data_IF_454204134453
#
_entry.id   IF_454204134453
#
_cell.length_a   1.000
_cell.length_b   1.000
_cell.length_c   1.000
_cell.angle_alpha   90.00
_cell.angle_beta   90.00
_cell.angle_gamma   90.00
#
_symmetry.space_group_name_H-M   'P 1'
#
loop_
_entity.id
_entity.type
_entity.pdbx_description
1 polymer ?
#
# COMPACT_ATOMS: atom_id res chain seq x y z
N UNK A 1 19.84 -6.62 2.48
CA UNK A 1 21.21 -6.81 2.14
C UNK A 1 22.49 -6.05 2.39
N UNK A 2 23.03 -6.85 2.26
CA UNK A 2 24.97 -6.28 2.88
C UNK A 2 25.58 -5.68 1.91
N UNK A 3 26.42 -5.72 1.18
CA UNK A 3 27.85 -5.04 0.29
C UNK A 3 29.06 -4.11 0.53
N UNK A 4 29.94 -5.26 0.18
CA UNK A 4 31.20 -4.55 0.25
C UNK A 4 31.66 -3.48 -1.03
N UNK A 5 31.99 -2.31 -0.10
CA UNK A 5 32.52 -1.34 -1.71
C UNK A 5 33.94 -1.37 -1.98
N UNK A 6 34.62 -2.11 -0.89
CA UNK A 6 35.99 -2.29 -1.28
C UNK A 6 36.27 -3.61 -2.45
N UNK A 7 35.74 -4.39 -2.01
CA UNK A 7 35.76 -5.67 -3.01
C UNK A 7 34.91 -5.57 -3.66
N UNK A 8 33.22 -4.95 -3.89
CA UNK A 8 32.55 -5.19 -4.97
C UNK A 8 32.08 -6.07 -5.23
N UNK A 9 31.76 -7.04 -3.76
CA UNK A 9 30.85 -7.93 -3.72
C UNK A 9 29.24 -7.52 -2.96
N UNK A 10 28.73 -8.64 -3.22
CA UNK A 10 27.63 -9.01 -2.61
C UNK A 10 27.88 -9.75 -1.13
N UNK A 11 27.82 -9.34 0.41
CA UNK A 11 28.06 -10.22 1.38
C UNK A 11 26.43 -10.67 1.68
N UNK A 12 25.72 -10.61 1.52
CA UNK A 12 24.35 -11.00 1.81
C UNK A 12 23.60 -10.51 1.27
N UNK A 13 21.93 -11.02 0.47
CA UNK A 13 21.15 -11.06 0.11
C UNK A 13 19.85 -11.51 0.73
N UNK A 14 18.98 -11.22 0.87
CA UNK A 14 17.97 -11.62 2.04
C UNK A 14 16.53 -11.23 1.34
N UNK A 15 15.80 -11.60 0.65
CA UNK A 15 14.58 -11.58 0.07
C UNK A 15 14.62 -10.31 -1.41
N UNK A 16 15.91 -10.24 -2.22
CA UNK A 16 16.47 -9.89 -3.21
C UNK A 16 17.49 -10.20 -3.79
N UNK A 17 17.59 -9.25 -4.90
CA UNK A 17 18.88 -9.66 -6.10
C UNK A 17 19.63 -8.98 -6.36
N UNK A 18 20.44 -9.00 -6.27
CA UNK A 18 21.51 -7.98 -6.56
C UNK A 18 22.61 -8.08 -7.43
N UNK A 19 22.72 -6.91 -8.50
CA UNK A 19 23.70 -7.27 -9.74
C UNK A 19 25.03 -5.94 -8.98
N UNK A 20 26.40 -6.08 -8.88
CA UNK A 20 27.25 -5.30 -9.26
C UNK A 20 27.54 -4.73 -10.23
N UNK A 21 27.87 -3.81 -10.84
CA UNK A 21 28.81 -3.34 -11.66
C UNK A 21 29.95 -3.01 -11.30
N UNK A 22 31.23 -3.36 -11.85
CA UNK A 22 32.28 -3.19 -11.40
C UNK A 22 32.99 -1.93 -11.87
N UNK A 23 33.03 -0.83 -10.74
CA UNK A 23 33.93 0.18 -11.66
C UNK A 23 35.29 0.57 -10.80
N UNK A 24 36.00 1.78 -11.59
CA UNK A 24 37.47 1.90 -10.93
C UNK A 24 37.10 3.16 -9.38
N UNK A 25 36.16 3.91 -9.87
CA UNK A 25 35.77 4.22 -8.60
C UNK A 25 34.05 4.44 -8.30
N UNK A 26 33.65 4.97 -7.04
CA UNK A 26 32.22 4.75 -6.82
C UNK A 26 31.85 3.29 -6.18
N UNK A 27 30.55 3.30 -6.68
CA UNK A 27 29.99 1.98 -6.53
C UNK A 27 28.55 1.90 -7.20
N UNK A 28 27.77 1.13 -8.16
CA UNK A 28 27.06 1.04 -8.82
C UNK A 28 26.18 0.00 -8.70
N UNK A 29 24.81 -0.15 -8.52
CA UNK A 29 24.37 -1.98 -8.75
C UNK A 29 23.05 -1.96 -8.95
N UNK A 30 22.54 -2.75 -9.51
CA UNK A 30 21.08 -3.06 -9.54
C UNK A 30 20.41 -4.02 -8.90
N UNK A 31 19.25 -3.27 -8.45
CA UNK A 31 18.35 -4.50 -7.51
C UNK A 31 17.68 -4.47 -7.66
N UNK A 32 16.67 -6.00 -7.57
CA UNK A 32 15.23 -6.53 -7.73
C UNK A 32 15.22 -7.10 -6.32
N UNK A 33 14.17 -5.96 -5.25
CA UNK A 33 13.47 -6.60 -4.66
C UNK A 33 12.87 -7.30 -4.45
N UNK A 34 12.68 -8.63 -3.45
CA UNK A 34 11.23 -9.38 -3.46
C UNK A 34 9.99 -8.77 -2.93
N UNK A 35 9.94 -8.13 -2.19
CA UNK A 35 8.56 -7.03 -1.80
C UNK A 35 9.00 -5.30 -2.10
N UNK A 36 7.58 -4.84 -1.98
CA UNK A 36 8.10 -3.41 -2.03
C UNK A 36 7.51 -2.85 -0.50
N UNK A 37 8.30 -2.28 -0.09
CA UNK A 37 7.83 -0.94 0.99
C UNK A 37 6.66 -1.18 1.25
N UNK A 38 5.91 -0.96 2.94
CA UNK A 38 4.87 -0.72 3.02
C UNK A 38 4.22 1.26 3.43
N UNK A 39 3.93 1.31 2.03
CA UNK A 39 3.63 2.98 2.49
C UNK A 39 2.60 3.68 3.57
N UNK A 40 3.07 4.04 4.71
CA UNK A 40 2.64 4.60 5.99
C UNK A 40 2.36 6.36 5.99
N UNK A 41 1.31 6.64 6.19
CA UNK A 41 1.24 7.97 6.55
C UNK A 41 2.08 8.58 7.55
N UNK A 42 3.04 9.60 7.60
CA UNK A 42 3.82 10.56 8.48
C UNK A 42 3.78 10.25 9.86
N UNK A 43 2.17 10.26 10.46
CA UNK A 43 2.24 10.69 11.78
C UNK A 43 2.16 9.32 12.62
N UNK A 44 1.25 7.86 11.21
CA UNK A 44 2.09 6.27 12.10
C UNK A 44 3.50 6.10 11.89
N UNK A 45 4.34 6.81 11.38
CA UNK A 45 5.57 6.55 10.90
C UNK A 45 6.27 7.25 12.34
N UNK A 46 5.38 8.10 13.01
CA UNK A 46 6.35 9.06 14.54
C UNK A 46 5.47 7.80 15.52
N UNK A 47 4.09 7.16 15.53
CA UNK A 47 3.90 6.61 16.71
C UNK A 47 4.60 5.38 17.21
N UNK A 48 6.36 5.34 17.03
CA UNK A 48 7.00 4.07 17.56
C UNK A 48 6.42 3.60 19.06
N UNK A 49 5.71 4.51 20.00
CA UNK A 49 5.57 4.04 21.19
C UNK A 49 4.38 3.01 21.05
N UNK A 50 3.49 2.96 20.30
CA UNK A 50 2.29 2.12 20.36
C UNK A 50 3.02 0.90 19.51
N UNK A 51 3.46 0.78 18.43
CA UNK A 51 3.93 -0.62 18.02
C UNK A 51 5.25 0.32 16.79
N UNK A 52 6.56 -1.19 17.54
CA UNK A 52 7.45 -0.35 16.78
C UNK A 52 7.54 -1.04 15.08
N UNK A 53 6.24 -0.40 14.44
CA UNK A 53 6.46 -0.92 13.08
C UNK A 53 7.13 -0.75 12.20
N UNK A 54 7.74 0.33 11.86
CA UNK A 54 9.32 0.24 11.00
C UNK A 54 10.81 -0.45 11.34
N UNK A 55 10.63 -0.90 12.21
CA UNK A 55 11.42 -2.16 12.84
C UNK A 55 11.01 -3.60 12.46
N UNK A 56 9.50 -3.69 12.88
CA UNK A 56 9.29 -5.34 12.63
C UNK A 56 8.22 -5.77 11.46
N UNK A 57 7.94 -4.88 10.97
CA UNK A 57 7.02 -4.89 9.64
C UNK A 57 7.45 -4.47 8.05
N UNK A 58 8.44 -3.09 8.47
CA UNK A 58 8.58 -2.56 7.18
C UNK A 58 10.00 -2.34 7.02
N UNK A 59 11.00 -3.16 7.16
CA UNK A 59 12.61 -3.25 6.84
C UNK A 59 13.06 -3.51 5.17
N UNK A 60 13.22 -2.50 4.86
CA UNK A 60 14.41 -2.36 3.87
C UNK A 60 15.79 -2.17 3.73
N UNK A 61 16.24 -2.71 4.40
CA UNK A 61 17.81 -2.54 5.23
C UNK A 61 18.92 -3.02 3.64
N UNK A 62 19.78 -1.20 3.65
CA UNK A 62 20.78 -1.19 2.80
C UNK A 62 21.84 -1.13 3.52
N UNK A 63 22.71 -2.16 3.56
CA UNK A 63 24.69 -2.00 4.44
C UNK A 63 25.29 -2.13 3.20
N UNK A 64 25.91 -0.65 3.67
CA UNK A 64 27.61 -0.80 2.80
C UNK A 64 28.52 -1.20 3.43
N UNK A 65 29.19 -1.67 3.50
CA UNK A 65 30.82 -1.78 4.26
C UNK A 65 32.15 -1.54 3.39
N UNK A 66 32.82 -1.32 4.46
CA UNK A 66 34.44 -1.06 3.76
C UNK A 66 33.89 0.47 3.06
N UNK A 67 33.07 1.03 3.35
CA UNK A 67 33.10 2.30 2.79
C UNK A 67 34.95 3.58 2.96
N UNK A 68 35.21 4.15 1.97
CA UNK A 68 36.13 5.40 2.70
C UNK A 68 35.87 5.96 3.29
N UNK A 69 36.53 6.91 4.59
CA UNK A 69 35.50 7.62 5.67
C UNK A 69 35.09 8.77 4.64
N UNK A 70 33.75 9.09 5.46
CA UNK A 70 33.39 10.52 4.70
C UNK A 70 31.44 10.04 4.18
N UNK A 71 31.03 11.34 3.65
CA UNK A 71 29.77 11.10 3.49
C UNK A 71 29.21 11.03 1.95
N UNK A 72 28.22 10.54 1.48
CA UNK A 72 27.62 9.66 0.10
C UNK A 72 26.81 10.19 0.08
N UNK A 73 26.45 10.86 -1.16
CA UNK A 73 24.90 10.91 -2.11
C UNK A 73 24.05 9.42 -2.49
N UNK A 74 22.94 8.75 -2.22
CA UNK A 74 22.34 7.57 -2.53
C UNK A 74 21.30 8.43 -3.15
N UNK A 75 21.80 7.83 -4.75
CA UNK A 75 20.28 7.88 -5.76
C UNK A 75 19.65 6.61 -6.09
N UNK A 76 18.79 6.37 -6.56
CA UNK A 76 18.09 5.20 -6.81
C UNK A 76 17.25 5.87 -8.11
N UNK A 77 17.50 5.22 -9.35
CA UNK A 77 16.77 5.37 -10.70
C UNK A 77 17.01 6.86 -11.21
N UNK A 78 18.92 6.83 -10.62
CA UNK A 78 19.02 9.03 -10.73
C UNK A 78 18.18 9.99 -9.88
N UNK A 79 17.67 9.25 -9.22
CA UNK A 79 16.93 10.35 -7.77
C UNK A 79 17.25 10.44 -6.84
N UNK A 80 18.08 11.56 -6.12
CA UNK A 80 18.80 11.74 -4.75
C UNK A 80 17.61 11.14 -3.71
N UNK A 81 18.00 10.05 -3.31
CA UNK A 81 17.39 9.98 -2.02
C UNK A 81 17.89 10.45 -0.95
N UNK A 82 19.33 10.61 -0.30
CA UNK A 82 19.84 11.09 0.66
C UNK A 82 21.21 11.43 0.88
N UNK A 83 21.80 12.03 2.09
CA UNK A 83 23.30 11.89 2.21
C UNK A 83 23.58 11.26 3.35
N UNK A 84 24.64 10.33 3.36
CA UNK A 84 24.55 9.82 4.53
C UNK A 84 26.18 9.35 5.14
N UNK A 85 26.30 9.37 6.09
CA UNK A 85 27.75 9.08 6.55
C UNK A 85 28.22 7.55 6.46
N UNK A 86 29.66 7.09 5.87
CA UNK A 86 29.71 6.05 5.86
C UNK A 86 29.32 4.99 6.91
N UNK A 87 29.62 5.34 8.38
CA UNK A 87 29.06 4.88 9.72
C UNK A 87 27.63 4.33 9.31
N UNK A 88 26.94 5.52 8.94
CA UNK A 88 25.28 5.07 9.09
C UNK A 88 24.87 4.10 7.89
N UNK A 89 25.85 3.92 6.67
CA UNK A 89 25.82 3.03 5.56
C UNK A 89 26.53 1.47 6.70
N UNK A 90 27.38 1.66 6.88
CA UNK A 90 28.00 0.82 7.33
C UNK A 90 27.12 0.14 8.62
N UNK A 91 26.20 0.53 9.54
CA UNK A 91 25.55 0.18 10.38
C UNK A 91 24.06 -0.27 9.61
N UNK A 92 23.60 0.21 8.45
CA UNK A 92 22.22 0.04 7.35
C UNK A 92 21.90 1.18 7.93
N UNK A 93 21.01 1.19 6.19
CA UNK A 93 19.61 2.24 6.53
C UNK A 93 18.51 1.85 5.93
N UNK A 94 17.18 1.96 6.68
CA UNK A 94 15.84 1.22 6.34
C UNK A 94 15.79 2.36 4.65
N UNK A 95 15.63 1.80 4.00
CA UNK A 95 15.13 2.56 2.83
C UNK A 95 13.43 2.86 2.52
N UNK A 96 12.67 1.84 3.33
CA UNK A 96 11.24 2.18 2.99
C UNK A 96 10.94 3.30 4.28
N UNK A 97 12.03 4.33 4.78
CA UNK A 97 11.25 5.14 5.60
C UNK A 97 11.39 6.20 4.67
N UNK A 98 12.09 6.27 3.00
CA UNK A 98 12.14 7.29 2.47
C UNK A 98 11.35 7.22 1.40
N UNK A 99 10.25 7.81 1.58
CA UNK A 99 8.98 8.06 0.46
C UNK A 99 9.26 8.06 -0.89
N UNK A 100 10.58 9.28 -1.32
CA UNK A 100 11.11 9.47 -2.22
C UNK A 100 11.46 8.86 -3.27
N UNK A 101 11.99 7.35 -2.63
CA UNK A 101 12.35 5.88 -3.50
C UNK A 101 11.00 5.40 -4.44
N UNK A 102 11.60 5.26 -5.57
CA UNK A 102 10.62 4.90 -7.04
C UNK A 102 9.82 3.71 -6.69
N UNK A 103 10.39 2.32 -5.79
CA UNK A 103 9.42 1.32 -5.00
C UNK A 103 8.70 2.54 -3.95
N UNK A 104 9.10 2.57 -3.14
CA UNK A 104 7.52 4.09 -2.59
C UNK A 104 6.91 4.25 -3.30
N UNK A 105 7.36 4.87 -4.37
CA UNK A 105 6.19 5.79 -5.15
C UNK A 105 5.52 4.70 -5.79
N UNK A 106 5.92 3.96 -5.83
CA UNK A 106 5.04 2.51 -6.55
C UNK A 106 4.42 1.50 -5.68
N UNK A 107 4.52 1.64 -4.01
CA UNK A 107 3.61 1.22 -3.49
C UNK A 107 2.57 2.05 -3.05
N UNK A 108 2.77 3.28 -2.93
CA UNK A 108 1.85 4.32 -2.70
C UNK A 108 0.81 4.60 -3.57
N UNK A 109 1.11 4.09 -5.19
CA UNK A 109 0.61 3.80 -5.96
C UNK A 109 -0.50 2.82 -5.74
N UNK A 110 -0.32 1.60 -5.42
CA UNK A 110 -0.86 0.42 -5.03
C UNK A 110 -1.96 0.51 -4.14
N UNK A 111 -1.36 1.66 -2.87
CA UNK A 111 -2.17 1.68 -1.61
C UNK A 111 -3.30 2.77 -2.19
N UNK A 112 -3.22 3.59 -3.08
CA UNK A 112 -4.39 3.99 -3.76
C UNK A 112 -5.44 3.40 -3.96
N UNK A 113 -4.60 2.43 -5.27
CA UNK A 113 -5.80 1.54 -6.02
C UNK A 113 -6.25 0.99 -4.78
N UNK A 114 -5.78 0.26 -4.22
CA UNK A 114 -6.56 -0.55 -2.27
C UNK A 114 -7.69 0.35 -1.84
N UNK A 115 -7.54 1.63 -1.90
CA UNK A 115 -8.45 2.47 -1.57
C UNK A 115 -9.82 2.88 -2.46
N UNK A 116 -9.02 2.72 -3.66
CA UNK A 116 -10.42 2.60 -4.27
C UNK A 116 -10.94 1.06 -5.01
N UNK A 117 -10.00 -0.05 -4.36
CA UNK A 117 -11.32 -1.21 -4.41
C UNK A 117 -12.04 -0.96 -3.24
N UNK A 118 -11.24 -0.74 -2.17
CA UNK A 118 -12.37 -0.46 -0.76
C UNK A 118 -13.49 0.13 -0.80
N UNK A 119 -13.67 1.43 -1.49
CA UNK A 119 -14.50 2.15 -2.16
C UNK A 119 -15.86 1.57 -2.32
N UNK A 120 -15.31 0.70 -3.63
CA UNK A 120 -15.99 0.12 -4.47
C UNK A 120 -16.86 -1.17 -3.63
N UNK A 121 -15.74 -1.60 -3.13
CA UNK A 121 -16.61 -3.20 -2.21
C UNK A 121 -17.62 -2.54 -1.10
N UNK A 122 -17.47 -1.23 -0.83
CA UNK A 122 -18.44 -0.23 0.30
C UNK A 122 -20.03 -0.49 -0.19
N UNK A 123 -19.98 0.20 -1.11
CA UNK A 123 -21.03 -0.26 -2.30
C UNK A 123 -21.77 -1.03 -2.29
N UNK A 124 -20.98 -2.65 -2.79
CA UNK A 124 -21.55 -3.92 -2.60
C UNK A 124 -22.21 -4.16 -1.05
N UNK A 125 -21.06 -4.09 -0.55
CA UNK A 125 -21.44 -3.92 0.77
C UNK A 125 -22.72 -3.42 1.35
N UNK A 126 -22.84 -2.29 1.03
CA UNK A 126 -24.21 -1.76 0.88
C UNK A 126 -25.39 -2.33 0.84
N UNK A 127 -25.47 -2.85 -0.66
CA UNK A 127 -26.38 -3.88 -0.84
C UNK A 127 -26.80 -5.03 0.03
N UNK A 128 -25.70 -6.21 -0.28
CA UNK A 128 -25.91 -7.25 1.23
C UNK A 128 -25.84 -6.82 3.03
N UNK A 129 -25.87 -5.78 3.22
CA UNK A 129 -26.23 -5.41 4.69
C UNK A 129 -27.72 -5.21 4.73
N UNK A 130 -28.39 -4.81 3.49
CA UNK A 130 -29.75 -4.53 3.48
C UNK A 130 -30.50 -6.05 3.30
N UNK A 131 -29.68 -6.46 2.56
CA UNK A 131 -30.53 -7.71 1.81
C UNK A 131 -30.79 -8.67 3.42
N UNK A 132 -29.54 -9.33 3.63
CA UNK A 132 -28.86 -9.54 5.20
C UNK A 132 -29.44 -9.33 6.43
N UNK A 133 -29.51 -8.36 6.42
CA UNK A 133 -30.43 -7.44 7.72
C UNK A 133 -31.67 -6.97 7.67
N UNK A 134 -32.06 -6.57 6.97
CA UNK A 134 -33.19 -5.79 7.21
C UNK A 134 -34.21 -6.84 6.17
N UNK A 135 -33.79 -7.28 4.99
CA UNK A 135 -34.81 -8.00 4.03
C UNK A 135 -34.65 -10.15 3.92
N UNK A 136 -34.38 -10.36 5.14
CA UNK A 136 -33.75 -11.70 5.52
C UNK A 136 -34.99 -12.17 5.84
N UNK A 137 -36.27 -11.06 6.42
CA UNK A 137 -37.42 -12.19 6.90
C UNK A 137 -39.06 -11.76 5.57
N UNK A 138 -37.98 -11.12 3.83
CA UNK A 138 -38.96 -10.66 3.29
C UNK A 138 -39.63 -11.86 2.25
N UNK A 139 -40.65 -12.06 2.14
CA UNK A 139 -41.38 -13.03 1.75
C UNK A 139 -42.31 -12.58 0.14
N UNK A 140 -41.88 -11.43 0.36
CA UNK A 140 -42.68 -10.98 -0.97
C UNK A 140 -42.00 -11.04 -2.65
N UNK A 141 -42.58 -10.95 -3.47
CA UNK A 141 -42.01 -11.05 -4.61
C UNK A 141 -40.64 -9.92 -4.90
N UNK A 142 -39.59 -10.69 -5.55
CA UNK A 142 -38.37 -10.03 -5.85
C UNK A 142 -38.43 -8.94 -6.48
N UNK A 143 -39.30 -7.46 -6.65
CA UNK A 143 -39.12 -6.65 -7.32
C UNK A 143 -38.95 -5.36 -6.82
N UNK A 144 -38.64 -4.53 -6.91
CA UNK A 144 -37.90 -3.08 -6.14
C UNK A 144 -39.20 -2.43 -5.47
N UNK A 145 -40.17 -2.29 -6.44
CA UNK A 145 -41.34 -1.62 -5.33
C UNK A 145 -41.29 -2.46 -4.13
N UNK A 146 -41.90 -4.29 -4.26
CA UNK A 146 -41.80 -4.84 -3.16
C UNK A 146 -41.10 -4.58 -1.88
N UNK A 147 -39.53 -4.60 -2.25
CA UNK A 147 -38.52 -4.86 -1.26
C UNK A 147 -38.55 -3.25 -0.65
N UNK A 148 -38.97 -2.20 -1.54
CA UNK A 148 -39.13 -1.13 -1.22
C UNK A 148 -40.31 -0.25 0.17
N UNK A 149 -41.59 -0.91 -0.43
CA UNK A 149 -42.41 -1.22 0.26
C UNK A 149 -42.59 -1.98 1.99
N UNK A 150 -41.73 -3.04 1.83
CA UNK A 150 -41.36 -3.12 2.85
C UNK A 150 -40.49 -2.84 3.73
N UNK A 151 -38.91 -2.22 3.67
CA UNK A 151 -38.59 -1.30 4.09
C UNK A 151 -39.12 -0.53 4.76
N UNK A 152 -39.27 0.33 3.58
CA UNK A 152 -40.47 1.58 4.42
C UNK A 152 -41.37 1.38 5.68
N UNK A 153 -41.80 0.34 5.44
CA UNK A 153 -42.86 -0.22 6.58
C UNK A 153 -41.64 -0.80 7.86
N UNK A 154 -40.85 -1.31 7.61
CA UNK A 154 -39.61 -1.55 9.06
C UNK A 154 -38.98 0.06 9.31
N UNK A 155 -39.24 1.16 8.57
CA UNK A 155 -38.45 1.75 9.20
C UNK A 155 -39.34 2.87 9.75
N UNK A 156 -40.49 2.87 9.33
CA UNK A 156 -42.02 3.67 10.15
C UNK A 156 -41.87 3.22 11.88
N UNK A 157 -42.10 1.89 12.34
CA UNK A 157 -41.81 1.75 13.43
C UNK A 157 -40.06 1.56 13.93
N UNK A 158 -39.43 2.31 13.32
CA UNK A 158 -38.20 2.94 13.93
C UNK A 158 -38.07 4.56 14.18
N UNK A 159 -39.18 5.21 13.99
CA UNK A 159 -39.04 6.36 13.83
C UNK A 159 -38.84 6.40 15.12
N UNK A 160 -37.86 7.83 16.11
CA UNK A 160 -37.55 8.34 17.04
C UNK A 160 -36.34 7.36 17.84
N UNK A 161 -36.23 6.52 16.84
CA UNK A 161 -34.59 5.93 17.31
C UNK A 161 -33.50 6.07 16.75
N UNK A 162 -32.60 6.52 17.68
CA UNK A 162 -31.73 7.12 17.53
C UNK A 162 -30.54 7.03 16.11
N UNK A 163 -30.64 5.55 15.72
CA UNK A 163 -30.21 4.68 14.52
C UNK A 163 -31.38 5.53 13.65
N UNK A 164 -32.25 5.66 13.72
CA UNK A 164 -33.22 5.60 12.12
C UNK A 164 -32.67 6.42 11.13
N UNK A 165 -32.04 7.32 11.24
CA UNK A 165 -31.59 8.44 10.09
C UNK A 165 -30.90 7.65 9.21
N UNK A 166 -29.98 6.96 10.16
CA UNK A 166 -28.78 6.57 9.39
C UNK A 166 -29.08 4.97 9.12
N UNK A 167 -30.37 4.21 9.27
CA UNK A 167 -30.96 3.42 8.15
C UNK A 167 -31.72 3.64 7.08
N UNK A 168 -32.40 4.69 7.76
CA UNK A 168 -32.91 5.54 6.34
C UNK A 168 -32.25 5.82 5.00
N UNK A 169 -31.05 7.00 5.78
CA UNK A 169 -30.18 6.55 4.13
C UNK A 169 -29.07 5.63 3.56
N UNK A 170 -28.79 4.39 4.66
CA UNK A 170 -28.94 2.97 3.97
C UNK A 170 -29.42 2.20 3.16
N UNK A 171 -31.11 2.17 3.38
CA UNK A 171 -31.94 1.96 2.65
C UNK A 171 -32.57 2.75 1.17
N UNK A 172 -32.05 3.90 1.43
CA UNK A 172 -31.57 5.14 0.19
C UNK A 172 -30.79 4.48 -0.63
N UNK A 173 -29.54 4.60 -0.11
CA UNK A 173 -28.35 3.90 -0.94
C UNK A 173 -28.20 2.61 -1.60
N UNK A 174 -28.97 1.62 -0.68
CA UNK A 174 -29.31 0.32 -1.33
C UNK A 174 -30.08 0.53 -2.62
N UNK A 175 -31.13 1.49 -3.05
CA UNK A 175 -31.79 1.56 -4.41
C UNK A 175 -30.96 2.26 -4.70
N UNK A 176 -30.62 2.95 -4.68
CA UNK A 176 -29.32 3.66 -5.49
C UNK A 176 -28.40 2.83 -6.23
N UNK A 177 -27.53 1.82 -5.35
CA UNK A 177 -26.80 1.27 -5.89
C UNK A 177 -27.12 -0.16 -6.60
N UNK A 178 -28.21 -0.79 -5.86
CA UNK A 178 -28.14 -2.15 -6.97
C UNK A 178 -28.56 -2.31 -8.49
N UNK A 179 -29.34 -1.27 -9.13
CA UNK A 179 -29.64 -1.48 -10.56
C UNK A 179 -27.67 -1.60 -10.90
N UNK A 180 -26.23 -1.30 -10.26
CA UNK A 180 -25.05 -1.30 -10.74
C UNK A 180 -24.40 -2.16 -10.00
N UNK A 181 -24.80 -3.33 -9.31
CA UNK A 181 -24.28 -4.34 -8.64
C UNK A 181 -23.40 -5.09 -9.35
N UNK A 182 -23.75 -5.63 -10.96
CA UNK A 182 -22.93 -6.15 -11.51
C UNK A 182 -22.28 -5.59 -12.08
N UNK A 183 -22.32 -4.08 -12.66
CA UNK A 183 -21.03 -2.99 -13.01
C UNK A 183 -19.86 -3.03 -11.74
N UNK A 184 -20.44 -2.99 -10.32
CA UNK A 184 -19.27 -2.58 -9.73
C UNK A 184 -18.87 -3.90 -9.35
N UNK A 185 -19.32 -5.26 -9.31
CA UNK A 185 -18.38 -6.06 -9.33
C UNK A 185 -17.25 -6.39 -10.51
N UNK A 186 -17.66 -5.95 -12.01
CA UNK A 186 -16.69 -5.79 -13.02
C UNK A 186 -15.43 -4.88 -12.23
N UNK A 187 -15.82 -3.66 -11.75
CA UNK A 187 -14.71 -2.72 -11.46
C UNK A 187 -14.23 -3.04 -10.18
N UNK A 188 -14.70 -3.79 -9.43
CA UNK A 188 -13.95 -4.30 -8.57
C UNK A 188 -12.20 -5.37 -9.12
N UNK A 189 -13.00 -6.32 -10.42
CA UNK A 189 -11.90 -7.26 -11.11
C UNK A 189 -11.13 -6.31 -11.28
N UNK A 190 -11.55 -5.48 -12.41
CA UNK A 190 -10.86 -4.38 -12.83
C UNK A 190 -9.75 -3.72 -11.96
N UNK A 191 -9.88 -3.54 -10.55
CA UNK A 191 -9.06 -2.49 -9.68
C UNK A 191 -7.94 -3.39 -8.85
N UNK A 192 -8.76 -4.86 -9.17
CA UNK A 192 -7.62 -5.74 -8.28
C UNK A 192 -6.91 -6.24 -9.30
N UNK A 193 -6.76 -6.43 -10.79
CA UNK A 193 -5.81 -6.71 -11.80
C UNK A 193 -4.42 -5.76 -11.56
N UNK A 194 -5.33 -4.26 -12.12
CA UNK A 194 -4.35 -2.97 -11.88
C UNK A 194 -3.33 -3.38 -10.22
N UNK A 195 -3.83 -3.54 -9.26
CA UNK A 195 -3.08 -3.78 -7.98
C UNK A 195 -2.02 -4.90 -8.84
N UNK A 196 -2.73 -6.08 -9.03
CA UNK A 196 -1.66 -7.08 -9.20
C UNK A 196 -0.65 -7.26 -10.22
N UNK A 197 -1.16 -6.55 -11.36
CA UNK A 197 0.03 -5.78 -12.41
C UNK A 197 0.64 -4.76 -11.72
N UNK A 198 0.59 -3.73 -10.69
CA UNK A 198 1.49 -2.84 -10.39
C UNK A 198 2.48 -3.21 -9.64
N UNK A 199 1.94 -4.46 -8.55
CA UNK A 199 2.74 -4.72 -7.35
C UNK A 199 3.98 -5.44 -7.39
N UNK A 200 4.51 -5.72 -8.87
CA UNK A 200 5.54 -6.54 -8.98
C UNK A 200 6.64 -5.42 -8.62
N UNK A 201 7.71 -5.79 -7.88
CA UNK A 201 9.28 -5.21 -7.82
C UNK A 201 9.83 -4.90 -8.85
N UNK A 202 10.42 -4.32 -9.51
CA UNK A 202 10.79 -3.72 -10.37
C UNK A 202 12.63 -3.33 -9.99
N UNK A 203 13.62 -3.89 -11.10
CA UNK A 203 14.96 -3.63 -10.90
C UNK A 203 15.38 -2.18 -11.08
N UNK A 204 16.27 -1.61 -10.55
CA UNK A 204 16.55 0.08 -9.53
C UNK A 204 17.84 0.12 -9.96
N UNK A 205 18.24 1.19 -9.98
CA UNK A 205 19.79 1.02 -10.32
C UNK A 205 20.05 2.30 -9.46
N UNK A 206 21.14 1.75 -8.35
CA UNK A 206 21.68 2.24 -6.85
C UNK A 206 22.95 2.58 -7.89
N UNK A 207 23.13 4.24 -7.49
CA UNK A 207 24.42 4.51 -7.10
C UNK A 207 24.85 5.62 -5.99
N UNK A 208 26.17 5.38 -5.95
CA UNK A 208 26.67 5.88 -4.32
C UNK A 208 27.65 7.09 -4.78
N UNK A 209 27.54 8.14 -4.47
CA UNK A 209 28.59 9.32 -4.62
C UNK A 209 29.45 9.41 -3.70
N UNK A 210 30.33 9.67 -3.76
CA UNK A 210 31.30 10.49 -2.55
C UNK A 210 31.28 12.05 -2.31
N UNK A 211 31.23 12.70 -1.45
CA UNK A 211 30.70 14.34 -1.47
C UNK A 211 31.98 14.34 -0.95
N UNK A 212 32.45 14.29 0.18
CA UNK A 212 33.39 14.75 1.64
C UNK A 212 34.06 13.37 2.07
#
# INVERSE_FOLDING_TARGET
MELNARSQKVEAEDNCTVEIEKQATGMTFNLLSGALPLPTKPDLRKKTDLIPFQQELNQEQLTIKKLAKGSYKLFIDDREVGSFTHRALKAGINLSAYSTTPQYQQAEHISELCFEYKKVQNEIRTIYFIEYRMLQNYDGPNTIAGKRAYLDWQLEKQKGKSYYNWNVKNCNRYFEVLPNEQKLWKELEVIREKIYTSNTPQWHTFKLKKIS
#
